data_IF_844411595153
#
_entry.id   IF_844411595153
#
_cell.length_a   1.000
_cell.length_b   1.000
_cell.length_c   1.000
_cell.angle_alpha   90.00
_cell.angle_beta   90.00
_cell.angle_gamma   90.00
#
_symmetry.space_group_name_H-M   'P 1'
#
loop_
_entity.id
_entity.type
_entity.pdbx_description
1 polymer ?
#
# COMPACT_ATOMS: atom_id res chain seq x y z
N UNK A 1 7.45 -0.42 2.16
CA UNK A 1 6.02 -0.51 2.95
C UNK A 1 4.99 -0.92 3.13
N UNK A 2 4.90 -1.50 4.20
CA UNK A 2 3.28 -2.53 4.13
C UNK A 2 2.56 -1.61 5.49
N UNK A 3 1.53 -1.40 5.35
CA UNK A 3 0.79 -0.57 6.54
C UNK A 3 -0.48 -0.40 5.87
N UNK A 4 -1.36 -0.44 7.01
CA UNK A 4 -3.02 -0.20 7.13
C UNK A 4 -3.48 1.83 7.22
N UNK A 5 -2.23 2.49 7.58
CA UNK A 5 -2.39 3.97 7.76
C UNK A 5 -1.95 4.56 6.72
N UNK A 6 -3.26 5.19 6.23
CA UNK A 6 -3.15 6.25 4.52
C UNK A 6 -2.33 7.45 5.08
N UNK A 7 -1.99 8.00 6.38
CA UNK A 7 -1.31 9.35 6.59
C UNK A 7 0.09 8.31 6.69
N UNK A 8 0.14 8.08 7.35
CA UNK A 8 1.99 7.56 8.44
C UNK A 8 2.56 6.47 7.16
N UNK A 9 2.18 5.81 6.44
CA UNK A 9 2.70 4.62 5.78
C UNK A 9 2.29 4.85 4.16
N UNK A 10 1.28 4.76 3.82
CA UNK A 10 1.62 4.98 2.11
C UNK A 10 1.55 6.59 1.93
N UNK A 11 1.04 8.02 2.59
CA UNK A 11 1.92 8.83 2.17
C UNK A 11 3.14 9.41 2.86
N UNK A 12 3.51 8.84 3.41
CA UNK A 12 4.61 8.76 3.93
C UNK A 12 5.87 7.95 2.90
N UNK A 13 5.55 6.97 2.59
CA UNK A 13 6.12 6.13 1.43
C UNK A 13 6.21 6.59 0.01
N UNK A 14 4.92 7.34 -0.15
CA UNK A 14 4.89 8.54 -1.56
C UNK A 14 6.08 9.32 -1.10
N UNK A 15 5.78 10.34 -0.35
CA UNK A 15 6.69 11.27 -0.22
C UNK A 15 8.34 11.31 0.18
N UNK A 16 8.81 10.17 -0.06
CA UNK A 16 9.95 9.31 0.03
C UNK A 16 10.20 8.62 -1.36
N UNK A 17 9.26 8.75 -2.25
CA UNK A 17 9.87 7.79 -3.32
C UNK A 17 9.67 6.12 -3.45
N UNK A 18 9.03 5.57 -2.18
CA UNK A 18 9.05 3.96 -1.82
C UNK A 18 7.72 3.53 -2.27
N UNK A 19 8.15 2.50 -2.87
CA UNK A 19 7.36 1.67 -3.18
C UNK A 19 5.90 1.24 -1.85
N UNK A 20 4.65 1.12 -2.31
CA UNK A 20 3.81 0.66 -0.54
C UNK A 20 3.06 0.23 -0.86
N UNK A 21 2.70 -0.86 -0.03
CA UNK A 21 1.62 -1.88 0.22
C UNK A 21 0.44 -1.21 1.16
N UNK A 22 -0.66 -0.71 0.77
CA UNK A 22 -1.77 -0.42 1.74
C UNK A 22 -2.48 -2.03 1.82
N UNK A 23 -2.72 -2.25 3.67
CA UNK A 23 -3.50 -3.11 3.72
C UNK A 23 -5.17 -2.18 4.13
N UNK A 24 -6.25 -2.60 3.38
CA UNK A 24 -7.54 -2.09 3.72
C UNK A 24 -7.99 -3.24 3.32
N UNK A 25 -8.72 -3.96 4.75
CA UNK A 25 -9.46 -5.53 5.18
C UNK A 25 -11.15 -4.74 4.98
N UNK A 26 -11.29 -3.18 5.25
CA UNK A 26 -12.29 -2.54 5.04
C UNK A 26 -12.88 -2.40 3.96
N UNK A 27 -11.91 -1.77 2.91
CA UNK A 27 -12.14 -1.23 2.02
C UNK A 27 -12.69 0.60 2.15
N UNK A 28 -12.15 1.06 3.31
CA UNK A 28 -12.42 2.33 3.50
C UNK A 28 -11.41 3.28 2.78
N UNK A 29 -12.67 4.56 2.04
CA UNK A 29 -11.83 5.32 1.02
C UNK A 29 -10.32 5.51 1.50
N UNK A 30 -9.98 5.58 0.46
CA UNK A 30 -8.29 6.62 0.68
C UNK A 30 -8.63 8.19 1.27
N UNK A 31 -7.45 8.68 1.52
CA UNK A 31 -7.71 10.47 1.81
C UNK A 31 -7.15 10.86 0.65
N UNK A 32 -7.02 11.87 0.94
CA UNK A 32 -6.07 12.80 -0.50
C UNK A 32 -5.10 12.11 -0.64
N UNK A 33 -4.60 12.30 -2.31
CA UNK A 33 -3.07 11.97 -2.29
C UNK A 33 -3.09 11.02 -3.58
N UNK A 34 -2.04 10.80 -3.98
CA UNK A 34 -1.56 9.52 -4.54
C UNK A 34 -1.43 8.51 -3.45
N UNK A 35 -2.27 7.01 -4.45
CA UNK A 35 -2.67 5.61 -3.61
C UNK A 35 -1.71 5.09 -3.25
N UNK A 36 -1.29 3.70 -2.61
CA UNK A 36 -0.21 3.18 -2.62
C UNK A 36 -0.21 2.42 -4.00
N UNK A 37 0.96 1.95 -4.05
CA UNK A 37 1.54 1.34 -5.51
C UNK A 37 1.09 0.06 -5.09
N UNK A 38 0.54 -1.06 -4.29
CA UNK A 38 -0.89 -2.05 -4.42
C UNK A 38 -1.72 -1.94 -3.12
N UNK A 39 -3.18 -2.31 -3.40
CA UNK A 39 -3.65 -2.29 -2.05
C UNK A 39 -4.19 -3.81 -1.92
N UNK A 40 -4.14 -4.58 -1.04
CA UNK A 40 -4.65 -5.28 -0.33
C UNK A 40 -5.78 -5.80 0.69
N UNK A 41 -6.64 -6.34 0.53
CA UNK A 41 -7.50 -6.45 1.84
C UNK A 41 -7.60 -7.85 2.83
N UNK A 42 -6.12 -8.31 2.81
CA UNK A 42 -6.08 -9.99 2.99
C UNK A 42 -4.60 -9.89 3.10
N UNK A 43 -4.26 -10.30 4.36
CA UNK A 43 -2.44 -10.54 3.92
C UNK A 43 -1.95 -11.50 3.38
N UNK A 44 -2.82 -12.48 3.18
CA UNK A 44 -2.58 -13.77 1.99
C UNK A 44 -2.36 -13.23 0.53
N UNK A 45 -2.29 -11.84 0.59
CA UNK A 45 -2.03 -11.33 -0.77
C UNK A 45 -0.66 -10.44 -0.45
N UNK A 46 -0.23 -10.65 0.23
CA UNK A 46 0.86 -10.30 0.04
C UNK A 46 2.39 -10.73 -0.31
N UNK A 47 2.45 -12.08 -0.32
CA UNK A 47 3.68 -12.66 -1.10
C UNK A 47 3.28 -12.34 -2.55
N UNK A 48 1.81 -12.09 -3.12
CA UNK A 48 1.39 -12.19 -4.42
C UNK A 48 2.05 -10.60 -4.90
N UNK A 49 1.56 -9.51 -3.73
CA UNK A 49 2.11 -8.02 -4.25
C UNK A 49 3.23 -7.86 -4.12
N UNK A 50 4.34 -8.25 -2.91
CA UNK A 50 5.87 -8.36 -3.66
C UNK A 50 6.31 -8.45 -4.42
N UNK A 51 5.59 -9.94 -5.53
CA UNK A 51 6.48 -10.47 -6.61
C UNK A 51 6.07 -9.36 -7.67
N UNK A 52 4.91 -9.11 -7.92
CA UNK A 52 4.21 -7.51 -8.04
C UNK A 52 5.30 -6.89 -8.74
N UNK A 53 5.66 -6.18 -7.36
CA UNK A 53 6.53 -5.26 -6.89
C UNK A 53 7.89 -5.11 -7.83
N UNK A 54 8.62 -6.04 -7.18
CA UNK A 54 9.88 -7.04 -7.53
C UNK A 54 9.83 -6.88 -9.35
N UNK A 55 8.79 -7.09 -9.86
CA UNK A 55 9.13 -8.09 -11.35
C UNK A 55 8.85 -6.25 -12.30
N UNK A 56 8.67 -4.84 -11.66
CA UNK A 56 8.84 -3.56 -12.06
C UNK A 56 10.16 -3.06 -12.21
#
# INVERSE_FOLDING_TARGET
MIGNSWRSDVQGANNLGIASIGFNQQSLPSGEGSPPSIEVSSLRQIPEALVALGSR
#
